data_IF_427601962393
#
_entry.id   IF_427601962393
#
_cell.length_a   1.000
_cell.length_b   1.000
_cell.length_c   1.000
_cell.angle_alpha   90.00
_cell.angle_beta   90.00
_cell.angle_gamma   90.00
#
_symmetry.space_group_name_H-M   'P 1'
#
loop_
_entity.id
_entity.type
_entity.pdbx_description
1 polymer ?
#
# COMPACT_ATOMS: atom_id res chain seq x y z
N UNK A 1 -2.62 -4.54 4.13
CA UNK A 1 -3.47 -3.84 4.94
C UNK A 1 -2.78 -3.81 5.96
N UNK A 2 -3.00 -2.13 6.23
CA UNK A 2 -2.23 -1.99 7.86
C UNK A 2 -2.18 -2.21 9.25
N UNK A 3 -3.72 -2.87 8.94
CA UNK A 3 -4.16 -3.47 10.19
C UNK A 3 -4.65 -4.88 10.15
N UNK A 4 -4.61 -6.13 11.20
CA UNK A 4 -4.83 -6.77 11.31
C UNK A 4 -6.58 -7.30 11.46
N UNK A 5 -6.83 -8.58 11.30
CA UNK A 5 -8.38 -8.57 11.61
C UNK A 5 -9.14 -8.51 12.40
N UNK A 6 -8.12 -8.45 13.77
CA UNK A 6 -8.04 -8.22 15.46
C UNK A 6 -8.13 -6.47 15.58
N UNK A 7 -7.85 -5.78 14.43
CA UNK A 7 -7.45 -4.25 14.63
C UNK A 7 -6.21 -3.77 15.26
N UNK A 8 -4.94 -5.01 15.16
CA UNK A 8 -3.67 -4.56 15.67
C UNK A 8 -3.30 -4.02 14.78
N UNK A 9 -2.37 -3.05 14.74
CA UNK A 9 -1.38 -2.46 13.90
C UNK A 9 -0.49 -3.44 13.44
N UNK A 10 -0.18 -3.96 11.90
CA UNK A 10 0.53 -4.68 11.49
C UNK A 10 2.07 -4.07 10.86
N UNK A 11 3.03 -4.59 11.23
CA UNK A 11 4.29 -4.40 10.60
C UNK A 11 4.05 -4.17 9.39
N UNK A 12 4.82 -3.17 8.62
CA UNK A 12 4.72 -2.78 7.16
C UNK A 12 6.03 -3.26 6.62
N UNK A 13 7.29 -3.58 7.48
CA UNK A 13 8.61 -4.35 7.00
C UNK A 13 8.95 -5.13 8.19
N UNK A 14 9.91 -5.82 7.55
CA UNK A 14 10.69 -6.85 9.01
C UNK A 14 11.58 -7.13 8.42
N UNK A 15 12.63 -7.80 9.57
CA UNK A 15 13.98 -7.82 9.47
C UNK A 15 13.96 -9.54 9.10
N UNK A 16 14.94 -10.16 7.98
CA UNK A 16 14.90 -11.35 7.29
C UNK A 16 13.90 -12.02 7.19
N UNK A 17 12.78 -11.25 6.93
CA UNK A 17 11.39 -11.93 6.58
C UNK A 17 10.75 -12.45 7.85
N UNK A 18 11.02 -12.55 9.03
CA UNK A 18 10.57 -12.62 10.53
C UNK A 18 10.33 -12.09 11.02
N UNK A 19 11.23 -10.73 11.49
CA UNK A 19 11.02 -10.17 12.62
C UNK A 19 10.70 -8.71 12.63
N UNK A 20 9.18 -8.64 12.84
CA UNK A 20 8.58 -7.37 12.98
C UNK A 20 9.63 -5.68 13.32
N UNK A 21 9.65 -5.01 12.39
CA UNK A 21 10.66 -4.26 12.19
C UNK A 21 9.85 -2.74 12.62
N UNK A 22 8.73 -2.25 11.61
CA UNK A 22 8.43 -0.90 11.83
C UNK A 22 6.52 -1.11 11.43
N UNK A 23 5.83 -0.32 12.33
CA UNK A 23 4.93 -0.36 12.09
C UNK A 23 4.52 0.98 10.90
N UNK A 24 3.16 1.03 10.14
CA UNK A 24 2.78 2.30 9.65
C UNK A 24 3.21 3.68 10.13
N UNK A 25 2.81 3.52 11.39
CA UNK A 25 3.30 5.26 11.89
C UNK A 25 4.08 5.26 12.09
N UNK A 26 4.91 4.25 12.64
CA UNK A 26 6.74 4.62 13.00
C UNK A 26 7.46 4.96 11.62
N UNK A 27 6.87 4.30 10.79
CA UNK A 27 7.43 4.72 9.06
C UNK A 27 6.80 6.36 8.83
N UNK A 28 5.70 6.28 8.77
CA UNK A 28 5.18 7.76 8.64
C UNK A 28 6.04 8.87 9.69
N UNK A 29 6.12 8.52 11.07
CA UNK A 29 7.06 9.63 11.93
C UNK A 29 8.23 9.71 11.46
N UNK A 30 8.79 8.66 11.24
CA UNK A 30 10.27 8.44 10.72
C UNK A 30 10.66 9.29 9.59
N UNK A 31 10.04 9.22 8.59
CA UNK A 31 9.85 9.85 7.17
C UNK A 31 9.57 11.31 7.42
N UNK A 32 8.68 12.07 8.01
CA UNK A 32 8.07 13.46 8.81
C UNK A 32 9.51 13.85 8.83
N UNK A 33 10.47 12.92 9.89
CA UNK A 33 11.58 13.38 10.84
C UNK A 33 12.66 13.57 9.82
N UNK A 34 13.19 12.59 9.09
CA UNK A 34 13.96 12.62 7.95
C UNK A 34 13.97 13.74 6.91
N UNK A 35 12.36 13.53 6.18
CA UNK A 35 12.42 14.69 5.22
C UNK A 35 10.75 15.35 5.62
N UNK A 36 10.55 15.83 3.85
CA UNK A 36 8.91 15.97 3.86
C UNK A 36 8.11 14.52 3.41
N UNK A 37 8.22 13.21 4.03
CA UNK A 37 7.36 12.31 4.18
C UNK A 37 7.33 11.04 3.14
N UNK A 38 9.13 11.22 2.44
CA UNK A 38 9.49 10.81 1.57
C UNK A 38 9.01 9.84 0.45
N UNK A 39 8.93 8.50 0.81
CA UNK A 39 8.21 7.38 0.25
C UNK A 39 6.96 7.42 0.22
N UNK A 40 6.07 7.96 1.46
CA UNK A 40 4.81 7.68 1.65
C UNK A 40 4.04 9.17 1.53
N UNK A 41 4.81 10.02 1.34
CA UNK A 41 3.99 10.78 0.37
C UNK A 41 4.25 11.17 -0.99
N UNK A 42 5.50 10.49 -1.34
CA UNK A 42 5.32 9.95 -2.66
C UNK A 42 4.45 9.05 -3.51
N UNK A 43 3.80 8.28 -2.45
CA UNK A 43 2.93 7.40 -2.60
C UNK A 43 1.32 8.04 -2.55
N UNK A 44 1.15 9.04 -1.80
CA UNK A 44 0.12 10.04 -1.30
C UNK A 44 -0.18 10.51 -2.92
N UNK A 45 1.47 11.70 -3.48
CA UNK A 45 1.57 12.10 -4.55
C UNK A 45 0.84 11.48 -5.98
N UNK A 46 0.90 10.01 -6.09
CA UNK A 46 0.60 9.31 -7.37
C UNK A 46 -1.10 8.90 -7.14
N UNK A 47 -1.42 8.21 -5.98
CA UNK A 47 -2.59 7.89 -5.48
C UNK A 47 -3.67 8.39 -4.54
N UNK A 48 -3.15 9.09 -3.92
CA UNK A 48 -4.13 10.16 -3.59
C UNK A 48 -4.84 11.19 -4.25
N UNK A 49 -6.34 11.84 -3.78
CA UNK A 49 -6.60 12.80 -4.63
C UNK A 49 -6.39 14.02 -4.36
N UNK A 50 -6.45 15.04 -5.26
CA UNK A 50 -6.68 16.21 -5.14
C UNK A 50 -7.10 17.02 -4.16
N UNK A 51 -6.44 17.19 -2.55
CA UNK A 51 -7.40 17.90 -1.55
C UNK A 51 -7.23 19.57 -1.44
N UNK A 52 -8.33 19.80 -1.14
CA UNK A 52 -8.74 21.22 -0.59
C UNK A 52 -7.82 22.59 -0.89
N UNK A 53 -6.31 21.83 -0.51
CA UNK A 53 -5.83 22.88 0.29
C UNK A 53 -4.50 22.64 -1.47
N UNK A 54 -5.19 21.69 -2.32
CA UNK A 54 -3.71 21.59 -3.33
C UNK A 54 -2.77 20.74 -3.49
N UNK A 55 -3.10 19.57 -2.02
CA UNK A 55 -1.82 18.77 -1.40
C UNK A 55 -2.72 17.47 -1.92
N UNK A 56 -1.70 16.55 -1.92
CA UNK A 56 -2.73 15.40 -2.18
C UNK A 56 -3.03 14.71 -0.89
N UNK A 57 -4.47 14.23 -0.96
CA UNK A 57 -4.77 14.05 0.35
C UNK A 57 -4.34 12.25 0.72
N UNK A 58 -3.44 12.68 2.02
CA UNK A 58 -3.15 11.66 2.92
C UNK A 58 -3.81 10.20 3.70
N UNK A 59 -3.45 8.69 2.93
CA UNK A 59 -4.28 7.89 3.47
C UNK A 59 -4.17 7.42 4.84
N UNK A 60 -3.03 8.37 5.74
CA UNK A 60 -3.52 8.14 7.08
C UNK A 60 -2.79 9.40 7.23
N UNK A 61 -3.24 9.67 8.55
CA UNK A 61 -2.35 10.81 9.62
C UNK A 61 -1.28 10.02 9.90
N UNK A 62 -0.05 10.74 9.87
CA UNK A 62 1.11 11.30 9.75
C UNK A 62 1.70 10.78 11.52
N UNK A 63 1.13 11.50 12.31
CA UNK A 63 1.39 11.93 13.94
C UNK A 63 0.26 10.61 14.56
N UNK A 64 -1.01 10.32 14.42
CA UNK A 64 -1.55 9.12 14.75
C UNK A 64 -1.54 8.04 14.22
N UNK A 65 -1.25 7.62 13.09
CA UNK A 65 -1.51 6.44 12.18
C UNK A 65 -2.86 6.25 11.42
N UNK A 66 -4.00 7.01 12.23
CA UNK A 66 -5.37 6.96 11.55
C UNK A 66 -5.40 7.10 10.00
N UNK A 67 -6.05 6.00 10.01
CA UNK A 67 -6.76 5.95 8.42
C UNK A 67 -7.81 6.55 7.86
N UNK A 68 -7.33 7.46 6.99
CA UNK A 68 -8.43 7.89 5.95
C UNK A 68 -9.91 7.12 4.91
N UNK A 69 -10.56 6.58 5.71
CA UNK A 69 -11.29 5.74 4.62
C UNK A 69 -11.79 6.87 3.24
N UNK A 70 -11.88 7.58 3.18
CA UNK A 70 -12.31 8.51 1.89
C UNK A 70 -11.22 8.45 1.24
N UNK A 71 -9.83 8.68 1.47
CA UNK A 71 -8.57 8.32 0.63
C UNK A 71 -8.23 7.18 0.18
N UNK A 72 -8.58 6.27 1.16
CA UNK A 72 -8.44 4.21 1.03
C UNK A 72 -9.37 3.89 -0.06
N UNK A 73 -10.66 4.39 -0.07
CA UNK A 73 -11.80 4.14 -0.96
C UNK A 73 -11.39 4.55 -2.13
N UNK A 74 -10.90 5.47 -2.43
CA UNK A 74 -10.48 5.83 -3.65
C UNK A 74 -8.88 5.21 -4.15
N UNK A 75 -7.66 4.83 -3.66
CA UNK A 75 -6.99 4.07 -3.65
C UNK A 75 -7.28 2.86 -4.23
N UNK A 76 -8.22 2.22 -3.96
CA UNK A 76 -8.98 0.95 -4.51
C UNK A 76 -9.03 0.94 -5.98
N UNK A 77 -9.10 2.16 -6.34
CA UNK A 77 -9.26 1.95 -7.52
C UNK A 77 -8.16 2.19 -8.77
N UNK A 78 -6.70 1.94 -7.89
CA UNK A 78 -5.59 1.55 -7.90
C UNK A 78 -4.61 -0.01 -8.08
N UNK A 79 -5.80 -0.81 -7.42
CA UNK A 79 -6.02 -2.49 -6.87
C UNK A 79 -5.59 -3.16 -8.46
N UNK A 80 -4.66 -3.31 -8.72
CA UNK A 80 -4.69 -4.13 -10.17
C UNK A 80 -4.97 -5.57 -9.64
N UNK A 81 -5.29 -6.00 -8.59
CA UNK A 81 -5.63 -7.43 -8.40
C UNK A 81 -7.39 -7.56 -8.06
N UNK A 82 -7.92 -6.49 -7.94
CA UNK A 82 -9.00 -6.15 -8.16
C UNK A 82 -9.64 -5.64 -9.44
N UNK A 83 -9.12 -4.81 -10.04
CA UNK A 83 -9.29 -4.41 -11.38
C UNK A 83 -8.95 -5.62 -12.68
N UNK A 84 -8.50 -6.29 -11.84
CA UNK A 84 -8.21 -8.11 -13.24
C UNK A 84 -9.32 -9.12 -13.08
N UNK A 85 -9.55 -8.76 -11.39
CA UNK A 85 -11.12 -9.75 -11.52
C UNK A 85 -11.90 -9.16 -11.78
N UNK A 86 -12.59 -8.27 -11.82
CA UNK A 86 -13.46 -7.62 -12.09
C UNK A 86 -14.07 -7.41 -13.43
N UNK A 87 -12.70 -6.96 -14.02
CA UNK A 87 -12.64 -7.28 -15.44
C UNK A 87 -11.96 -8.62 -16.41
N UNK A 88 -11.74 -8.99 -15.84
CA UNK A 88 -11.00 -10.48 -16.20
C UNK A 88 -11.70 -11.17 -17.23
N UNK A 89 -13.12 -11.43 -17.86
CA UNK A 89 -13.79 -11.67 -19.07
C UNK A 89 -13.57 -10.53 -20.08
N UNK A 90 -13.27 -9.75 -19.92
CA UNK A 90 -12.91 -8.51 -21.04
C UNK A 90 -11.10 -8.57 -21.75
N UNK A 91 -10.31 -8.69 -20.14
CA UNK A 91 -9.50 -8.86 -20.77
C UNK A 91 -8.77 -10.06 -20.76
N UNK A 92 -8.99 -11.46 -20.48
CA UNK A 92 -8.49 -12.87 -20.60
C UNK A 92 -8.15 -13.03 -21.96
N UNK A 93 -8.66 -12.71 -22.98
CA UNK A 93 -7.53 -13.13 -24.12
C UNK A 93 -6.55 -12.48 -24.72
N UNK A 94 -6.58 -10.98 -24.27
CA UNK A 94 -5.16 -10.25 -24.05
C UNK A 94 -3.93 -10.44 -23.45
N UNK A 95 -5.11 -11.23 -21.73
CA UNK A 95 -3.35 -11.52 -20.61
C UNK A 95 -3.06 -12.55 -20.39
N UNK A 96 -4.07 -13.74 -21.12
CA UNK A 96 -4.06 -14.99 -19.91
C UNK A 96 -2.62 -15.37 -21.45
N UNK A 97 -1.72 -16.03 -19.98
CA UNK A 97 -0.73 -16.65 -20.07
C UNK A 97 0.37 -15.22 -20.69
N UNK A 98 0.41 -14.04 -21.14
CA UNK A 98 1.18 -13.08 -21.07
C UNK A 98 1.97 -12.79 -19.27
N UNK A 99 1.53 -12.55 -18.30
CA UNK A 99 1.73 -11.82 -17.67
C UNK A 99 2.77 -13.12 -16.69
N UNK A 100 3.66 -12.56 -16.11
CA UNK A 100 4.91 -13.15 -15.56
C UNK A 100 5.34 -12.31 -14.21
N UNK A 101 5.12 -12.43 -13.22
CA UNK A 101 5.32 -11.43 -11.77
C UNK A 101 6.45 -12.69 -10.81
N UNK A 102 7.39 -12.01 -10.28
CA UNK A 102 8.96 -12.56 -9.98
C UNK A 102 8.28 -11.93 -8.55
N UNK A 103 8.61 -12.58 -7.27
CA UNK A 103 8.38 -11.96 -6.29
C UNK A 103 9.60 -12.43 -5.02
N UNK A 104 10.49 -12.39 -4.64
CA UNK A 104 10.95 -12.30 -3.06
C UNK A 104 10.46 -12.91 -2.28
N UNK A 105 10.18 -14.14 -1.83
CA UNK A 105 9.96 -14.86 -0.47
C UNK A 105 10.39 -14.19 0.60
N UNK A 106 11.05 -13.58 0.80
CA UNK A 106 11.12 -12.98 2.29
C UNK A 106 11.96 -11.48 2.10
N UNK A 107 10.49 -10.89 1.29
CA UNK A 107 10.39 -9.69 0.99
C UNK A 107 9.98 -8.24 2.47
N UNK A 108 11.25 -7.64 2.57
CA UNK A 108 11.10 -6.97 4.19
C UNK A 108 9.95 -6.31 3.70
N UNK A 109 9.04 -5.71 2.94
CA UNK A 109 8.30 -5.10 2.98
C UNK A 109 6.83 -5.57 3.15
N UNK A 110 7.00 -7.24 2.95
CA UNK A 110 6.13 -7.84 2.76
C UNK A 110 5.13 -7.81 1.31
N UNK A 111 5.88 -7.63 0.70
CA UNK A 111 4.78 -7.23 -0.82
C UNK A 111 4.56 -8.07 -1.57
N UNK A 112 5.37 -9.26 -1.49
CA UNK A 112 4.93 -11.08 -1.50
C UNK A 112 3.66 -11.37 -0.75
N UNK A 113 3.37 -11.13 -0.53
CA UNK A 113 1.65 -11.34 0.11
C UNK A 113 0.47 -10.58 -0.73
N UNK A 114 0.89 -9.58 -1.81
CA UNK A 114 0.51 -9.02 -2.46
C UNK A 114 0.46 -9.71 -3.33
N UNK A 115 1.56 -9.93 -4.27
CA UNK A 115 1.97 -10.81 -5.40
C UNK A 115 1.04 -11.90 -5.42
N UNK A 116 0.85 -12.36 -4.15
CA UNK A 116 0.15 -14.44 -4.06
C UNK A 116 -1.37 -14.14 -4.42
N UNK A 117 -1.94 -12.78 -4.24
CA UNK A 117 -3.12 -12.52 -4.47
C UNK A 117 -3.61 -12.04 -5.50
N UNK A 118 -2.27 -11.99 -6.52
CA UNK A 118 -2.95 -11.26 -8.05
C UNK A 118 -3.27 -12.67 -8.54
#
# INVERSE_FOLDING_TARGET
MIYTKDGTQRSVATVAGRFPWVSSKQMYAMENVISRGEQLQSLNAVFGSKGADGNPERICDPITGEMNPQVFEHWKNYDISRYLRDNWSSLKQNLEGKIRVSVGNQDNFLLNGAVHKL
#
